data_IF_454122458548
#
_entry.id   IF_454122458548
#
_cell.length_a   1.000
_cell.length_b   1.000
_cell.length_c   1.000
_cell.angle_alpha   90.00
_cell.angle_beta   90.00
_cell.angle_gamma   90.00
#
_symmetry.space_group_name_H-M   'P 1'
#
loop_
_entity.id
_entity.type
_entity.pdbx_description
1 polymer ?
#
# COMPACT_ATOMS: atom_id res chain seq x y z
N UNK A 1 8.55 15.56 7.46
CA UNK A 1 9.75 16.07 7.76
C UNK A 1 9.60 18.01 7.10
N UNK A 2 9.42 18.24 5.65
CA UNK A 2 9.34 19.26 5.17
C UNK A 2 8.03 20.07 5.59
N UNK A 3 7.02 19.50 6.24
CA UNK A 3 5.36 20.20 6.72
C UNK A 3 5.37 19.91 8.18
N UNK A 4 6.45 19.88 8.88
CA UNK A 4 6.62 19.52 10.61
C UNK A 4 5.14 18.58 10.87
N UNK A 5 4.89 17.85 9.75
CA UNK A 5 3.51 17.05 10.64
C UNK A 5 4.48 15.53 10.95
N UNK A 6 3.90 14.66 11.16
CA UNK A 6 4.18 13.70 11.50
C UNK A 6 3.18 12.30 10.36
N UNK A 7 4.27 11.77 9.63
CA UNK A 7 3.79 11.07 8.58
C UNK A 7 3.60 9.34 9.35
N UNK A 8 2.37 9.13 9.95
CA UNK A 8 1.83 8.10 9.93
C UNK A 8 1.44 6.83 9.43
N UNK A 9 0.96 7.49 8.06
CA UNK A 9 0.30 6.38 7.22
C UNK A 9 1.26 5.34 6.71
N UNK A 10 2.82 5.95 6.62
CA UNK A 10 3.89 5.12 5.48
C UNK A 10 3.41 3.68 5.59
N UNK A 11 3.92 3.00 6.65
CA UNK A 11 3.31 1.98 6.57
C UNK A 11 2.89 1.15 6.62
N UNK A 12 1.62 1.66 6.52
CA UNK A 12 -0.11 1.06 5.85
C UNK A 12 0.34 0.94 4.33
N UNK A 13 0.73 2.02 3.58
CA UNK A 13 0.88 2.22 2.22
C UNK A 13 1.79 1.60 1.72
N UNK A 14 3.14 1.51 2.07
CA UNK A 14 3.62 0.21 1.88
C UNK A 14 2.79 -1.24 2.33
N UNK A 15 2.56 -1.54 3.41
CA UNK A 15 2.06 -2.90 3.04
C UNK A 15 0.82 -2.98 2.05
N UNK A 16 0.11 -2.22 1.83
CA UNK A 16 -1.08 -1.67 0.87
C UNK A 16 -0.33 -2.18 -0.71
N UNK A 17 0.52 -1.27 -0.86
CA UNK A 17 1.72 -1.81 -2.39
C UNK A 17 1.84 -3.10 -2.54
N UNK A 18 3.09 -3.63 -1.22
CA UNK A 18 3.70 -4.60 -1.08
C UNK A 18 2.62 -5.66 -1.35
N UNK A 19 1.44 -6.08 -1.00
CA UNK A 19 -0.10 -6.68 -0.91
C UNK A 19 -0.19 -7.06 -2.23
N UNK A 20 -0.27 -5.91 -3.15
CA UNK A 20 -0.78 -5.62 -4.51
C UNK A 20 0.52 -6.19 -5.31
N UNK A 21 1.55 -5.86 -5.34
CA UNK A 21 2.82 -6.40 -5.75
C UNK A 21 2.93 -8.09 -6.10
N UNK A 22 2.84 -8.82 -4.92
CA UNK A 22 2.77 -9.64 -4.37
C UNK A 22 1.58 -10.58 -5.62
N UNK A 23 0.15 -9.77 -5.15
CA UNK A 23 -0.64 -10.22 -6.22
C UNK A 23 -0.58 -10.63 -7.73
N UNK A 24 -0.12 -9.34 -8.48
CA UNK A 24 0.22 -8.99 -9.30
C UNK A 24 1.20 -10.18 -10.08
N UNK A 25 2.14 -10.17 -9.32
CA UNK A 25 3.05 -11.30 -9.53
C UNK A 25 2.55 -12.81 -9.58
N UNK A 26 2.62 -13.16 -8.46
CA UNK A 26 1.95 -14.80 -7.63
C UNK A 26 0.62 -14.84 -8.39
N UNK A 27 -0.39 -14.23 -8.14
CA UNK A 27 -1.85 -14.73 -8.95
C UNK A 27 -1.83 -14.04 -10.19
N UNK A 28 -1.51 -13.30 -10.54
CA UNK A 28 -2.09 -12.88 -12.31
C UNK A 28 -0.60 -13.11 -13.10
N UNK A 29 0.75 -13.49 -12.72
CA UNK A 29 1.58 -14.12 -13.57
C UNK A 29 2.17 -12.82 -14.23
N UNK A 30 2.13 -11.92 -13.80
CA UNK A 30 2.83 -10.67 -14.37
C UNK A 30 4.25 -10.32 -14.38
N UNK A 31 4.63 -9.84 -15.64
CA UNK A 31 5.92 -10.14 -15.67
C UNK A 31 6.19 -8.50 -14.44
N UNK A 32 7.55 -8.90 -13.67
CA UNK A 32 8.02 -8.21 -12.81
C UNK A 32 8.04 -6.93 -13.11
N UNK A 33 9.26 -6.04 -14.02
CA UNK A 33 9.07 -4.72 -14.43
C UNK A 33 7.75 -4.08 -15.04
N UNK A 34 6.69 -4.46 -15.24
CA UNK A 34 5.64 -4.24 -15.29
C UNK A 34 4.69 -3.97 -14.02
N UNK A 35 4.61 -5.21 -12.72
CA UNK A 35 4.30 -4.58 -11.46
C UNK A 35 4.39 -3.86 -11.20
N UNK A 36 6.16 -3.59 -11.19
CA UNK A 36 6.48 -2.48 -10.19
C UNK A 36 6.49 -1.37 -10.95
N UNK A 37 6.28 -0.93 -12.03
CA UNK A 37 5.49 0.76 -12.78
C UNK A 37 4.63 0.88 -12.11
N UNK A 38 3.83 -0.33 -12.24
CA UNK A 38 2.25 0.11 -11.73
C UNK A 38 2.14 0.07 -10.02
N UNK A 39 2.78 0.04 -9.35
CA UNK A 39 3.05 0.33 -7.86
C UNK A 39 3.52 1.35 -7.85
N UNK A 40 4.72 1.75 -8.42
CA UNK A 40 5.65 3.17 -8.19
C UNK A 40 4.44 4.00 -9.05
N UNK A 41 3.50 4.19 -9.88
CA UNK A 41 2.65 4.57 -10.51
C UNK A 41 1.58 5.09 -9.26
N UNK A 42 1.08 4.00 -8.38
CA UNK A 42 0.02 3.74 -7.29
C UNK A 42 0.54 4.63 -6.36
N UNK A 43 1.58 4.30 -6.02
CA UNK A 43 2.68 5.10 -4.34
C UNK A 43 2.51 6.61 -4.98
N UNK A 44 2.89 6.88 -5.88
CA UNK A 44 2.72 8.60 -6.50
C UNK A 44 1.48 8.86 -6.60
N UNK A 45 -0.08 8.42 -7.25
CA UNK A 45 -0.94 9.21 -6.95
C UNK A 45 -1.57 8.96 -5.01
N UNK A 46 -1.15 8.28 -4.44
CA UNK A 46 -1.36 8.01 -3.38
C UNK A 46 -0.69 9.20 -2.67
N UNK A 47 0.43 9.35 -3.01
CA UNK A 47 1.55 10.52 -2.12
C UNK A 47 0.97 11.96 -2.71
N UNK A 48 0.75 11.69 -4.55
CA UNK A 48 -0.15 13.30 -4.96
C UNK A 48 -1.27 13.57 -4.25
N UNK A 49 -2.24 12.65 -3.93
CA UNK A 49 -3.68 12.76 -2.98
C UNK A 49 -3.54 13.46 -1.71
N UNK A 50 -2.07 12.83 -0.76
CA UNK A 50 -2.32 13.27 0.54
C UNK A 50 -1.80 15.02 0.55
N UNK A 51 -1.05 15.18 -0.86
CA UNK A 51 -0.15 16.47 -0.73
C UNK A 51 -1.19 17.11 -1.54
N UNK A 52 -2.28 16.64 -2.31
CA UNK A 52 -3.14 17.85 -2.14
C UNK A 52 -4.35 18.11 -1.20
N UNK A 53 -4.82 17.05 -0.34
CA UNK A 53 -5.53 17.13 0.48
C UNK A 53 -4.74 18.07 1.70
N UNK A 54 -3.75 17.96 1.77
CA UNK A 54 -3.19 19.16 2.86
C UNK A 54 -3.17 20.54 2.04
N UNK A 55 -2.74 20.81 0.88
CA UNK A 55 -2.56 22.17 -0.02
C UNK A 55 -3.86 22.66 -0.29
N UNK A 56 -5.29 21.94 -0.57
CA UNK A 56 -6.28 22.65 -0.69
C UNK A 56 -7.27 22.66 0.24
N UNK A 57 -7.22 21.47 1.05
CA UNK A 57 -8.24 21.55 2.17
C UNK A 57 -7.60 22.30 3.51
N UNK A 58 -6.14 22.55 3.54
CA UNK A 58 -5.50 23.06 4.82
C UNK A 58 -5.71 22.26 5.81
N UNK A 59 -5.78 21.34 5.75
CA UNK A 59 -6.13 20.06 6.63
C UNK A 59 -4.04 20.01 7.55
N UNK A 60 -4.68 19.70 8.44
CA UNK A 60 -3.43 19.47 9.64
C UNK A 60 -2.65 17.86 8.81
N UNK A 61 -1.17 17.65 8.77
CA UNK A 61 -1.07 16.44 7.54
C UNK A 61 -1.13 15.22 8.91
N UNK A 62 -1.66 15.07 9.98
CA UNK A 62 -1.50 14.32 11.11
C UNK A 62 -3.04 13.52 10.74
N UNK A 63 -3.99 14.39 10.37
CA UNK A 63 -4.98 13.87 10.46
C UNK A 63 -5.29 13.45 8.94
N UNK A 64 -4.58 14.30 7.98
CA UNK A 64 -4.62 13.56 6.67
C UNK A 64 -3.93 12.03 6.61
N UNK A 65 -3.22 11.82 7.15
CA UNK A 65 -2.47 10.42 7.46
C UNK A 65 -2.20 9.29 8.62
N UNK A 66 -3.72 10.10 9.56
CA UNK A 66 -4.17 9.14 10.34
C UNK A 66 -5.49 8.63 9.44
N UNK A 67 -6.30 9.00 8.66
CA UNK A 67 -7.39 8.68 7.86
C UNK A 67 -6.65 7.99 6.73
N UNK A 68 -5.08 8.24 6.40
CA UNK A 68 -4.80 7.32 5.04
C UNK A 68 -4.83 6.23 5.92
N UNK A 69 -3.87 5.95 7.04
CA UNK A 69 -3.55 4.98 8.02
C UNK A 69 -4.60 4.02 7.63
N UNK A 70 -5.78 4.62 8.16
CA UNK A 70 -7.02 3.56 8.13
C UNK A 70 -7.35 2.88 7.16
N UNK A 71 -7.83 3.90 6.22
CA UNK A 71 -7.99 3.80 4.84
C UNK A 71 -7.41 2.36 4.47
N UNK A 72 -5.94 2.77 4.06
CA UNK A 72 -5.00 1.83 3.45
C UNK A 72 -4.73 0.51 4.30
N UNK A 73 -5.13 0.78 5.52
CA UNK A 73 -4.92 -0.70 6.36
C UNK A 73 -6.22 -1.32 6.30
N UNK A 74 -7.69 -0.25 5.80
CA UNK A 74 -8.48 -1.52 5.46
C UNK A 74 -8.49 -1.95 4.48
N UNK A 75 -8.32 -1.51 3.44
CA UNK A 75 -8.07 -1.55 1.75
C UNK A 75 -6.88 -3.22 1.77
N UNK A 76 -6.18 -2.69 2.53
CA UNK A 76 -5.13 -3.77 2.92
C UNK A 76 -5.89 -5.48 3.17
N UNK A 77 -6.89 -5.21 4.76
CA UNK A 77 -7.38 -6.73 4.93
C UNK A 77 -8.37 -7.08 4.45
N UNK A 78 -8.71 -6.01 3.31
CA UNK A 78 -9.91 -6.52 2.78
C UNK A 78 -9.58 -7.15 1.27
N UNK A 79 -8.94 -6.61 0.78
CA UNK A 79 -8.12 -7.04 -0.45
C UNK A 79 -7.39 -8.27 -0.07
N UNK A 80 -6.69 -8.96 0.86
CA UNK A 80 -6.64 -9.82 1.68
C UNK A 80 -6.96 -10.96 2.23
N UNK A 81 -8.24 -10.97 2.48
CA UNK A 81 -9.03 -11.58 3.20
C UNK A 81 -9.17 -11.81 4.42
N UNK A 82 -8.09 -10.79 5.00
CA UNK A 82 -7.11 -11.19 6.15
C UNK A 82 -6.33 -12.08 6.54
N UNK A 83 -5.95 -12.89 5.52
CA UNK A 83 -4.83 -13.22 4.93
C UNK A 83 -3.47 -12.81 4.97
N UNK A 84 -2.62 -13.22 4.66
CA UNK A 84 -1.04 -12.73 4.75
C UNK A 84 -0.93 -12.88 3.17
N UNK A 85 -0.69 -11.90 2.34
CA UNK A 85 -0.18 -12.50 0.99
C UNK A 85 1.33 -11.73 1.07
N UNK A 86 1.67 -13.43 0.58
CA UNK A 86 3.47 -13.86 0.81
C UNK A 86 3.79 -15.05 1.19
N UNK A 87 2.81 -15.58 1.74
CA UNK A 87 2.74 -17.04 1.86
C UNK A 87 1.72 -17.43 1.41
N UNK A 88 1.63 -18.53 0.33
CA UNK A 88 0.98 -19.52 -0.11
C UNK A 88 0.53 -20.61 1.22
N UNK A 89 -0.59 -20.30 1.62
CA UNK A 89 -1.30 -20.80 2.65
C UNK A 89 -1.73 -22.52 1.51
N UNK A 90 -1.20 -23.53 1.99
CA UNK A 90 -1.03 -24.77 1.35
C UNK A 90 0.16 -24.45 0.67
N UNK A 91 1.21 -24.57 0.80
CA UNK A 91 1.91 -24.90 -0.10
C UNK A 91 3.09 -25.89 0.99
N UNK A 92 2.70 -26.95 1.08
CA UNK A 92 3.84 -28.11 1.56
C UNK A 92 4.58 -28.00 -0.20
N UNK A 93 6.31 -28.14 0.74
CA UNK A 93 7.52 -28.25 0.28
C UNK A 93 7.78 -29.52 -0.13
N UNK A 94 7.54 -30.53 -0.62
CA UNK A 94 7.89 -31.88 -0.70
C UNK A 94 9.28 -32.56 -0.49
N UNK A 95 10.32 -30.72 -1.23
CA UNK A 95 11.70 -31.46 -1.46
C UNK A 95 13.04 -30.64 -0.70
N UNK A 96 12.13 -30.54 0.08
CA UNK A 96 13.20 -30.41 1.87
C UNK A 96 13.31 -31.90 2.63
#
# INVERSE_FOLDING_TARGET
IITGGIELSVGSVVALLGTLFIDFIAVRGMGWPIAFVLILVLGAIIGLAHGWLITRLKLQPFVVTLCGLLIYRGVARFYTADGTAGFAFGQNFPDL
#
